data_IF_729774734484
#
_entry.id   IF_729774734484
#
_cell.length_a   1.000
_cell.length_b   1.000
_cell.length_c   1.000
_cell.angle_alpha   90.00
_cell.angle_beta   90.00
_cell.angle_gamma   90.00
#
_symmetry.space_group_name_H-M   'P 1'
#
loop_
_entity.id
_entity.type
_entity.pdbx_description
1 polymer ?
#
# COMPACT_ATOMS: atom_id res chain seq x y z
N UNK A 1 -1.83 -11.53 26.20
CA UNK A 1 -0.44 -11.60 25.55
C UNK A 1 0.11 -10.04 25.63
N UNK A 2 1.25 -9.82 25.80
CA UNK A 2 2.12 -8.81 25.31
C UNK A 2 1.97 -8.70 24.24
N UNK A 3 1.54 -7.55 23.68
CA UNK A 3 1.42 -7.13 22.56
C UNK A 3 2.31 -6.03 21.85
N UNK A 4 3.45 -6.58 21.74
CA UNK A 4 4.77 -6.45 20.96
C UNK A 4 4.59 -5.57 19.75
N UNK A 5 5.01 -4.09 19.99
CA UNK A 5 5.20 -3.36 18.17
C UNK A 5 6.66 -3.71 18.10
N UNK A 6 6.64 -4.82 16.58
CA UNK A 6 7.88 -4.13 16.03
C UNK A 6 8.00 -3.18 15.64
N UNK A 7 9.29 -2.58 16.17
CA UNK A 7 10.00 -1.69 16.17
C UNK A 7 10.44 -0.99 14.86
N UNK A 8 10.41 -1.84 13.84
CA UNK A 8 10.98 -1.77 12.96
C UNK A 8 10.57 -0.17 12.07
N UNK A 9 11.56 0.56 12.12
CA UNK A 9 10.90 2.17 11.35
C UNK A 9 9.77 2.16 9.96
N UNK A 10 10.66 0.83 8.81
CA UNK A 10 9.79 0.76 7.99
C UNK A 10 8.42 0.37 7.74
N UNK A 11 7.84 -0.35 8.69
CA UNK A 11 7.03 -1.29 9.91
C UNK A 11 5.92 -0.02 9.72
N UNK A 12 6.44 0.33 10.61
CA UNK A 12 5.53 1.47 11.59
C UNK A 12 5.45 2.78 10.21
N UNK A 13 6.34 3.14 9.31
CA UNK A 13 6.08 4.10 8.37
C UNK A 13 4.73 3.52 7.41
N UNK A 14 5.00 2.22 7.16
CA UNK A 14 3.79 1.32 6.50
C UNK A 14 2.61 1.47 6.80
N UNK A 15 2.73 1.10 8.29
CA UNK A 15 1.32 0.74 8.97
C UNK A 15 0.37 2.63 9.05
N UNK A 16 1.07 3.34 9.58
CA UNK A 16 0.85 4.98 9.90
C UNK A 16 0.24 5.37 8.03
N UNK A 17 1.24 4.94 7.33
CA UNK A 17 0.31 5.30 5.23
C UNK A 17 -1.11 4.78 5.30
N UNK A 18 -1.27 3.28 6.03
CA UNK A 18 -2.65 2.71 5.66
C UNK A 18 -3.54 3.52 6.51
N UNK A 19 -3.20 4.11 7.87
CA UNK A 19 -3.89 4.27 8.84
C UNK A 19 -4.34 5.90 8.34
N UNK A 20 -3.57 6.33 7.99
CA UNK A 20 -3.58 8.00 6.87
C UNK A 20 -4.45 7.77 5.91
N UNK A 21 -4.55 6.70 5.10
CA UNK A 21 -5.59 6.07 4.07
C UNK A 21 -6.77 5.85 4.52
N UNK A 22 -7.17 5.21 5.85
CA UNK A 22 -8.51 4.99 6.50
C UNK A 22 -8.83 6.47 6.62
N UNK A 23 -8.12 7.08 7.46
CA UNK A 23 -8.57 8.88 7.53
C UNK A 23 -9.15 9.46 6.40
N UNK A 24 -7.98 9.38 5.15
CA UNK A 24 -8.40 10.40 3.81
C UNK A 24 -9.70 9.77 3.24
N UNK A 25 -9.67 8.66 2.91
CA UNK A 25 -10.49 7.71 2.11
C UNK A 25 -11.94 7.66 3.16
N UNK A 26 -11.96 8.61 3.75
CA UNK A 26 -13.17 7.58 4.86
C UNK A 26 -13.54 6.24 5.01
N UNK A 27 -12.60 5.82 4.69
CA UNK A 27 -12.55 3.97 4.82
C UNK A 27 -12.67 3.36 6.72
N UNK A 28 -12.85 4.83 7.51
CA UNK A 28 -13.04 4.07 8.82
C UNK A 28 -13.95 3.08 9.01
N UNK A 29 -13.91 2.17 9.93
CA UNK A 29 -15.53 1.38 10.58
C UNK A 29 -14.46 1.07 11.71
N UNK A 30 -16.03 0.48 12.47
CA UNK A 30 -16.17 0.15 14.07
C UNK A 30 -15.15 -1.53 13.86
N UNK A 31 -14.81 -1.85 15.22
CA UNK A 31 -14.46 -3.19 15.21
C UNK A 31 -15.37 -4.30 15.54
N UNK A 32 -16.88 -3.50 15.43
CA UNK A 32 -18.01 -4.76 15.39
C UNK A 32 -17.54 -5.90 14.98
N UNK A 33 -18.75 -6.79 15.68
CA UNK A 33 -18.76 -8.23 15.20
C UNK A 33 -19.13 -8.24 13.63
N UNK A 34 -18.84 -8.57 12.31
CA UNK A 34 -19.68 -8.65 11.21
C UNK A 34 -20.79 -9.70 11.40
N UNK A 35 -21.75 -8.96 11.31
CA UNK A 35 -23.11 -10.39 11.40
C UNK A 35 -23.39 -10.96 9.73
N UNK A 36 -22.86 -10.13 8.67
CA UNK A 36 -23.27 -10.40 7.54
C UNK A 36 -22.37 -10.42 6.91
N UNK A 37 -22.71 -11.17 5.07
CA UNK A 37 -21.62 -10.52 4.44
C UNK A 37 -21.29 -10.00 3.51
N UNK A 38 -22.66 -8.57 3.68
CA UNK A 38 -22.12 -7.38 2.94
C UNK A 38 -21.55 -6.62 3.96
N UNK A 39 -21.64 -6.59 4.97
CA UNK A 39 -20.56 -5.66 6.01
C UNK A 39 -19.10 -6.44 5.83
N UNK A 40 -18.98 -7.62 5.45
CA UNK A 40 -17.62 -8.27 5.04
C UNK A 40 -16.96 -7.73 4.06
N UNK A 41 -17.62 -7.28 3.21
CA UNK A 41 -17.50 -6.49 1.41
C UNK A 41 -17.27 -5.14 1.87
N UNK A 42 -18.00 -4.61 2.75
CA UNK A 42 -17.71 -3.19 3.08
C UNK A 42 -16.27 -2.99 3.80
N UNK A 43 -16.28 -3.59 4.61
CA UNK A 43 -14.76 -3.94 5.12
C UNK A 43 -13.84 -3.71 4.04
N UNK A 44 -13.84 -5.05 3.41
CA UNK A 44 -12.46 -5.41 2.41
C UNK A 44 -12.81 -4.23 1.42
N UNK A 45 -13.67 -3.66 1.32
CA UNK A 45 -13.78 -1.81 0.40
C UNK A 45 -12.82 -0.82 0.90
N UNK A 46 -13.18 -0.91 2.10
CA UNK A 46 -12.33 0.32 2.90
C UNK A 46 -10.82 -0.17 2.70
N UNK A 47 -10.63 -1.19 3.29
CA UNK A 47 -9.10 -1.71 2.88
C UNK A 47 -8.68 -1.58 1.57
N UNK A 48 -9.37 -1.60 1.01
CA UNK A 48 -8.69 -1.66 -0.59
C UNK A 48 -8.52 -0.39 -0.54
N UNK A 49 -9.30 1.07 -0.17
CA UNK A 49 -9.04 1.89 -0.41
C UNK A 49 -7.81 2.50 0.38
N UNK A 50 -8.08 2.07 1.39
CA UNK A 50 -6.89 2.73 2.26
C UNK A 50 -5.60 2.23 1.62
N UNK A 51 -5.16 0.85 1.48
CA UNK A 51 -4.40 0.86 0.80
C UNK A 51 -3.65 0.93 -0.55
N UNK A 52 -4.40 1.21 -1.28
CA UNK A 52 -4.77 2.16 -2.59
C UNK A 52 -4.17 3.16 -2.01
N UNK A 53 -4.32 4.00 -1.23
CA UNK A 53 -3.94 5.42 -0.96
C UNK A 53 -2.71 5.34 -0.44
N UNK A 54 -2.61 4.52 0.35
CA UNK A 54 -1.26 3.88 0.85
C UNK A 54 0.18 3.91 0.41
N UNK A 55 -0.40 3.37 -1.11
CA UNK A 55 0.67 2.63 -1.58
C UNK A 55 1.11 3.72 -2.64
N UNK A 56 -0.02 4.37 -3.30
CA UNK A 56 0.36 5.66 -4.03
C UNK A 56 0.84 7.28 -3.40
N UNK A 57 0.89 7.17 -2.07
CA UNK A 57 1.40 8.15 -1.00
C UNK A 57 3.02 7.59 -0.77
N UNK A 58 3.28 6.62 -0.89
CA UNK A 58 4.56 5.94 0.00
C UNK A 58 5.42 6.08 -1.26
N UNK A 59 4.95 5.32 -2.87
CA UNK A 59 5.27 5.29 -4.09
C UNK A 59 5.09 6.38 -4.89
N UNK A 60 5.53 7.44 -5.34
CA UNK A 60 5.11 8.40 -5.77
C UNK A 60 5.33 7.44 -7.30
N UNK A 61 4.61 8.01 -8.57
CA UNK A 61 4.29 7.48 -9.68
C UNK A 61 5.93 7.61 -10.91
N UNK A 62 6.04 9.09 -10.68
CA UNK A 62 7.20 9.77 -11.49
C UNK A 62 8.35 9.10 -10.41
N UNK A 63 8.97 9.35 -9.27
CA UNK A 63 10.05 8.34 -9.17
C UNK A 63 9.54 6.96 -9.37
N UNK A 64 8.88 5.72 -9.25
CA UNK A 64 8.73 4.72 -9.72
C UNK A 64 8.84 4.84 -10.79
N UNK A 65 8.91 5.64 -11.78
CA UNK A 65 9.35 5.64 -13.36
C UNK A 65 10.74 5.79 -13.66
N UNK A 66 11.25 6.52 -12.54
CA UNK A 66 13.04 7.22 -12.42
C UNK A 66 13.40 5.97 -11.88
N UNK A 67 13.22 5.09 -11.02
CA UNK A 67 13.71 4.13 -10.43
C UNK A 67 13.84 2.78 -11.68
N UNK A 68 12.67 2.16 -12.31
CA UNK A 68 12.47 1.37 -13.42
C UNK A 68 13.25 1.99 -14.49
N UNK A 69 13.33 3.13 -14.89
CA UNK A 69 14.31 3.33 -16.20
C UNK A 69 15.99 3.45 -15.12
N UNK A 70 16.11 3.23 -13.99
CA UNK A 70 17.22 3.01 -13.44
C UNK A 70 18.22 1.68 -13.02
N UNK A 71 17.26 0.90 -13.96
CA UNK A 71 16.97 -0.91 -13.54
C UNK A 71 16.80 -1.11 -12.32
N UNK A 72 16.11 -0.47 -11.39
CA UNK A 72 15.84 -1.03 -10.35
C UNK A 72 14.33 -1.82 -10.34
N UNK A 73 14.61 -2.88 -10.82
CA UNK A 73 12.88 -3.70 -11.00
C UNK A 73 12.82 -4.88 -10.05
N UNK A 74 13.67 -5.08 -9.08
CA UNK A 74 13.32 -6.39 -8.47
C UNK A 74 12.68 -5.94 -7.58
N UNK A 75 11.36 -6.64 -6.66
CA UNK A 75 10.68 -6.12 -5.74
C UNK A 75 10.86 -6.32 -4.24
N UNK A 76 12.59 -6.42 -4.05
CA UNK A 76 13.05 -6.24 -2.91
C UNK A 76 14.01 -5.05 -2.90
N UNK A 77 15.07 -4.72 -4.53
CA UNK A 77 15.53 -3.30 -4.45
C UNK A 77 14.49 -1.91 -4.99
N UNK A 78 13.37 -2.57 -5.33
CA UNK A 78 12.45 -1.28 -5.20
C UNK A 78 11.68 -1.00 -3.81
N UNK A 79 11.38 -2.24 -2.65
CA UNK A 79 11.18 -1.93 -1.47
C UNK A 79 12.11 -1.48 -0.56
N UNK A 80 13.82 -1.59 -0.79
CA UNK A 80 14.63 -0.84 0.19
C UNK A 80 14.83 0.60 -0.88
N UNK A 81 14.72 1.03 -2.34
CA UNK A 81 14.73 2.22 -2.56
C UNK A 81 13.64 2.59 -2.01
N UNK A 82 12.32 2.50 -1.81
CA UNK A 82 11.37 3.53 -1.27
C UNK A 82 11.19 3.51 0.30
N UNK A 83 11.97 2.29 0.56
CA UNK A 83 12.25 2.22 2.26
C UNK A 83 10.74 1.59 3.21
N UNK A 84 9.94 0.82 1.91
CA UNK A 84 8.94 0.02 2.34
C UNK A 84 8.99 -1.40 2.83
N UNK A 85 7.68 -2.15 3.10
CA UNK A 85 7.79 -3.58 2.83
C UNK A 85 7.42 -4.19 1.55
N UNK A 86 7.98 -5.41 1.07
CA UNK A 86 7.82 -5.83 -0.45
C UNK A 86 6.46 -6.01 -0.56
N UNK A 87 5.37 -6.01 0.39
CA UNK A 87 4.06 -6.16 0.11
C UNK A 87 3.21 -5.12 -0.46
N UNK A 88 3.92 -4.18 0.40
CA UNK A 88 3.85 -2.67 -0.61
C UNK A 88 4.01 -2.83 -2.03
N UNK A 89 5.23 -2.80 -2.35
CA UNK A 89 5.73 -2.84 -3.77
C UNK A 89 4.58 -3.82 -4.62
N UNK A 90 4.78 -5.09 -4.07
CA UNK A 90 3.58 -6.37 -4.45
C UNK A 90 1.93 -5.76 -4.76
N UNK A 91 1.73 -5.22 -3.93
CA UNK A 91 0.63 -4.47 -4.06
C UNK A 91 0.22 -3.65 -5.00
N UNK A 92 1.18 -2.33 -4.88
CA UNK A 92 1.45 -1.48 -6.11
C UNK A 92 1.55 -1.32 -7.29
N UNK A 93 2.40 -2.72 -7.54
CA UNK A 93 2.15 -3.17 -8.86
C UNK A 93 1.40 -4.12 -10.30
N UNK A 94 0.61 -4.83 -8.87
CA UNK A 94 -1.08 -5.00 -9.44
C UNK A 94 -1.84 -3.93 -9.60
N UNK A 95 -1.85 -2.87 -9.22
CA UNK A 95 -2.70 -1.98 -9.67
C UNK A 95 -3.07 -1.36 -11.18
N UNK A 96 -4.12 -2.04 -11.38
CA UNK A 96 -4.39 -1.26 -12.87
C UNK A 96 -3.89 -0.26 -13.51
N UNK A 97 -3.30 0.84 -13.15
CA UNK A 97 -2.89 2.39 -13.19
C UNK A 97 -1.60 2.27 -13.44
N UNK A 98 -0.82 1.10 -12.75
CA UNK A 98 0.43 0.99 -12.48
C UNK A 98 1.39 0.40 -13.46
N UNK A 99 0.32 -1.09 -13.83
CA UNK A 99 0.90 -1.81 -14.96
C UNK A 99 0.54 -0.89 -16.41
N UNK A 100 -0.64 0.41 -16.32
CA UNK A 100 -0.43 0.79 -17.90
C UNK A 100 0.87 1.63 -17.66
N UNK A 101 0.89 2.33 -16.91
CA UNK A 101 2.24 2.91 -16.91
C UNK A 101 3.92 2.30 -17.18
N UNK A 102 3.60 1.03 -17.15
CA UNK A 102 4.54 0.37 -17.78
C UNK A 102 4.88 -0.13 -18.77
N UNK A 103 3.53 -0.55 -19.72
CA UNK A 103 3.30 -0.76 -20.68
C UNK A 103 3.58 0.46 -22.03
N UNK A 104 3.44 1.90 -21.04
CA UNK A 104 3.29 2.69 -21.99
C UNK A 104 4.64 3.96 -22.82
N UNK A 105 6.13 2.72 -22.15
CA UNK A 105 7.06 2.99 -23.23
C UNK A 105 7.89 4.23 -22.55
N UNK A 106 9.22 3.98 -21.82
CA UNK A 106 9.94 4.66 -21.70
C UNK A 106 10.81 4.76 -23.22
#
# INVERSE_FOLDING_TARGET
MQKYIDKSNRKLKCVLAEELGHYFTGSTYNNKKQENYREKIEISRKEYRAKKWQVFYLIPEEKFLEAVRRGITEIWELAEYFNVEEEVIKFYIKLTRVRELLKGGY
#
